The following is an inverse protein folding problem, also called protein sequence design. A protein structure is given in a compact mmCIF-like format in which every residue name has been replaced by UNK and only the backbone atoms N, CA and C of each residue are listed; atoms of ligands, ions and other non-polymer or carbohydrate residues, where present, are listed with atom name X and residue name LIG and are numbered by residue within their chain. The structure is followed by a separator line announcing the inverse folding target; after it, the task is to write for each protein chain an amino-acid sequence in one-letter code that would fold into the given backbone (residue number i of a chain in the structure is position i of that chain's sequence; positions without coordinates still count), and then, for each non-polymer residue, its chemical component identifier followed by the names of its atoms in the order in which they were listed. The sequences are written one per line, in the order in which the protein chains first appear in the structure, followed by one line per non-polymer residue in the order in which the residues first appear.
data_IF_493047369170
#
_entry.id   IF_493047369170
#
_cell.length_a   1.000
_cell.length_b   1.000
_cell.length_c   1.000
_cell.angle_alpha   90.00
_cell.angle_beta   90.00
_cell.angle_gamma   90.00
#
_symmetry.space_group_name_H-M   'P 1'
#
loop_
_entity.id
_entity.type
_entity.pdbx_description
1 polymer ?
#
# COMPACT_ATOMS: atom_id res chain seq x y z
N UNK A 1 -17.81 6.71 16.85
CA UNK A 1 -18.00 5.27 16.37
C UNK A 1 -16.36 4.92 15.87
N UNK A 2 -15.53 4.67 16.87
CA UNK A 2 -14.43 4.03 16.43
C UNK A 2 -14.25 2.35 16.87
N UNK A 3 -13.72 1.80 15.62
CA UNK A 3 -13.09 1.70 14.98
C UNK A 3 -13.24 0.48 13.68
N UNK A 4 -13.54 1.00 12.73
CA UNK A 4 -13.54 -0.15 11.92
C UNK A 4 -12.54 -1.10 11.25
N UNK A 5 -12.68 -2.57 11.17
CA UNK A 5 -11.58 -3.23 11.14
C UNK A 5 -10.78 -2.97 9.81
N UNK A 6 -11.86 -2.09 8.73
CA UNK A 6 -10.55 -1.49 7.47
C UNK A 6 -9.72 -0.60 8.25
N UNK A 7 -9.76 0.03 9.12
CA UNK A 7 -8.72 0.94 9.62
C UNK A 7 -6.88 0.30 10.12
N UNK A 8 -7.56 -0.89 11.00
CA UNK A 8 -6.65 -1.50 11.12
C UNK A 8 -5.60 -2.39 10.04
N UNK A 9 -6.01 -2.55 8.82
CA UNK A 9 -5.41 -3.20 7.68
C UNK A 9 -4.78 -1.37 7.14
N UNK A 10 -5.42 -0.03 6.85
CA UNK A 10 -4.35 0.68 6.49
C UNK A 10 -3.20 0.99 7.55
N UNK A 11 -3.53 0.95 8.77
CA UNK A 11 -2.13 1.55 9.80
C UNK A 11 -1.08 0.03 9.45
N UNK A 12 -2.11 -1.42 9.43
CA UNK A 12 -0.53 -2.41 8.95
C UNK A 12 -0.08 -2.14 7.21
N UNK A 13 -1.01 -1.80 7.14
CA UNK A 13 -0.39 -1.50 5.58
C UNK A 13 0.71 -0.14 5.44
N UNK A 14 0.97 0.78 6.30
CA UNK A 14 1.00 2.30 5.95
C UNK A 14 2.99 1.12 7.21
N UNK A 15 2.88 0.55 7.93
CA UNK A 15 3.91 0.55 8.82
C UNK A 15 5.01 -0.39 8.04
N UNK A 16 4.19 -1.74 6.92
CA UNK A 16 4.28 -2.63 6.49
C UNK A 16 5.12 -2.03 5.43
N UNK A 17 4.95 -0.65 4.25
CA UNK A 17 5.18 -0.30 3.72
C UNK A 17 6.40 0.57 4.36
N UNK A 18 6.66 1.67 5.34
CA UNK A 18 7.82 2.22 5.91
C UNK A 18 8.77 0.81 5.88
N UNK A 19 8.58 -0.34 7.08
CA UNK A 19 9.28 -0.84 7.00
C UNK A 19 9.99 -1.91 5.83
N UNK A 20 9.45 -1.90 4.92
CA UNK A 20 9.91 -2.27 3.64
C UNK A 20 11.17 -1.48 2.74
N UNK A 21 10.70 0.17 3.09
CA UNK A 21 11.39 1.45 2.68
C UNK A 21 12.55 1.09 3.38
N UNK A 22 13.00 0.82 4.49
CA UNK A 22 14.30 0.70 5.65
C UNK A 22 14.96 0.09 5.82
N UNK A 23 14.34 -0.84 5.49
CA UNK A 23 14.85 -2.53 6.33
C UNK A 23 15.30 -3.87 4.79
N UNK A 24 14.42 -4.12 3.77
CA UNK A 24 14.72 -4.53 3.02
C UNK A 24 15.58 -4.61 1.54
N UNK A 25 15.96 -4.80 1.45
CA UNK A 25 16.79 -4.60 -0.52
C UNK A 25 15.73 -4.54 -1.02
N UNK A 26 15.74 -4.13 -2.27
CA UNK A 26 14.62 -4.52 -3.33
C UNK A 26 15.56 -5.29 -4.85
N UNK A 27 16.73 -4.48 -4.62
CA UNK A 27 17.58 -5.20 -6.24
C UNK A 27 19.10 -5.79 -5.47
N UNK A 28 19.81 -7.06 -5.93
CA UNK A 28 20.73 -7.24 -5.32
C UNK A 28 21.73 -7.62 -6.54
N UNK A 29 23.04 -7.26 -6.44
CA UNK A 29 23.93 -7.29 -7.40
C UNK A 29 24.74 -8.32 -6.48
N UNK A 30 25.09 -9.24 -6.68
CA UNK A 30 25.81 -10.66 -5.97
C UNK A 30 26.77 -10.12 -5.18
N UNK A 31 27.23 -9.16 -4.70
CA UNK A 31 28.27 -8.13 -3.08
C UNK A 31 27.42 -7.40 -2.84
N UNK A 32 26.63 -6.68 -3.99
CA UNK A 32 25.85 -5.02 -3.30
C UNK A 32 24.35 -5.40 -3.13
N UNK A 33 23.92 -4.30 -1.96
CA UNK A 33 22.16 -4.64 -1.93
C UNK A 33 21.94 -3.07 -2.06
N UNK A 34 21.01 -3.12 -2.94
CA UNK A 34 20.58 -1.59 -3.52
C UNK A 34 19.12 -1.59 -2.09
N UNK A 35 19.38 -0.90 -1.50
CA UNK A 35 17.97 -0.19 -0.81
C UNK A 35 17.29 1.13 -1.78
N UNK A 36 15.83 0.70 -1.70
CA UNK A 36 14.55 2.04 -1.63
C UNK A 36 14.98 3.02 -1.12
N UNK A 37 15.90 2.94 0.10
CA UNK A 37 16.25 4.65 0.52
C UNK A 37 17.49 5.38 -0.32
N UNK A 38 18.26 4.99 -0.92
CA UNK A 38 19.29 5.59 -1.38
C UNK A 38 19.64 5.49 -2.66
N UNK A 39 18.77 4.32 -3.35
CA UNK A 39 19.28 4.35 -4.94
C UNK A 39 18.13 4.84 -5.75
N UNK A 40 16.84 4.56 -5.10
CA UNK A 40 15.43 4.74 -6.27
C UNK A 40 14.41 5.80 -5.09
N UNK A 41 14.77 7.06 -5.52
CA UNK A 41 14.34 8.48 -4.83
C UNK A 41 13.14 8.21 -5.36
N UNK A 42 12.62 7.78 -6.94
CA UNK A 42 10.89 7.93 -7.01
C UNK A 42 10.35 6.70 -6.87
N UNK A 43 10.86 5.99 -6.78
CA UNK A 43 10.01 4.57 -6.01
C UNK A 43 9.64 4.59 -5.05
N UNK A 44 10.91 5.17 -3.56
CA UNK A 44 10.87 5.79 -2.19
C UNK A 44 9.17 6.55 -2.42
N UNK A 45 9.50 7.74 -2.78
CA UNK A 45 8.60 8.62 -2.76
C UNK A 45 7.44 7.95 -3.12
N UNK A 46 7.34 7.17 -4.07
CA UNK A 46 5.49 6.39 -4.29
C UNK A 46 5.29 5.34 -3.03
N UNK A 47 5.83 4.77 -2.31
CA UNK A 47 5.75 4.06 -1.50
C UNK A 47 5.52 4.87 -0.28
N UNK A 48 6.21 5.86 0.21
CA UNK A 48 5.84 6.37 1.19
C UNK A 48 4.74 7.44 0.79
N UNK A 49 4.52 7.63 -0.14
CA UNK A 49 2.84 8.44 -0.91
C UNK A 49 2.08 7.16 -0.50
N UNK A 50 2.36 6.00 -0.85
CA UNK A 50 1.16 4.92 -0.39
C UNK A 50 0.94 4.81 1.16
N UNK A 51 1.83 5.29 1.92
CA UNK A 51 1.84 4.71 3.40
C UNK A 51 1.17 6.30 4.20
N UNK A 52 1.71 7.85 3.67
CA UNK A 52 0.72 8.62 3.86
C UNK A 52 -0.51 8.73 3.60
N UNK A 53 -1.02 8.14 2.52
CA UNK A 53 -2.60 8.27 1.90
C UNK A 53 -3.11 7.01 2.90
N UNK A 54 -2.67 6.12 3.02
CA UNK A 54 -2.84 4.93 4.00
C UNK A 54 -3.47 5.46 5.18
N UNK A 55 -2.35 6.30 6.02
CA UNK A 55 -2.57 6.59 7.22
C UNK A 55 -4.00 8.16 7.23
N UNK A 56 -3.49 9.02 6.38
CA UNK A 56 -4.78 9.45 5.54
C UNK A 56 -6.50 8.82 5.47
N UNK A 57 -6.26 8.01 4.93
CA UNK A 57 -7.64 6.94 4.88
C UNK A 57 -8.24 6.65 6.19
N UNK A 58 -7.53 6.42 7.20
CA UNK A 58 -8.01 6.40 8.42
C UNK A 58 -8.57 7.29 9.29
N UNK A 59 -8.48 8.19 8.74
CA UNK A 59 -9.29 9.53 9.38
C UNK A 59 -10.28 10.28 8.98
N UNK A 60 -10.18 9.52 7.30
CA UNK A 60 -11.68 9.52 6.55
C UNK A 60 -12.66 8.73 6.85
N UNK A 61 -12.84 8.12 8.51
CA UNK A 61 -13.88 6.90 8.17
C UNK A 61 -15.49 6.93 8.21
N UNK A 62 -15.64 8.69 7.87
CA UNK A 62 -17.41 9.27 7.68
C UNK A 62 -17.55 9.03 6.09
N UNK A 63 -16.69 8.60 5.54
CA UNK A 63 -17.21 8.41 4.19
C UNK A 63 -15.88 7.23 3.37
N UNK A 64 -16.77 6.79 3.20
CA UNK A 64 -17.06 4.98 2.76
C UNK A 64 -15.95 5.04 1.13
N UNK A 65 -16.86 5.62 0.46
CA UNK A 65 -16.22 6.10 -1.27
C UNK A 65 -14.95 6.73 -1.29
N UNK A 66 -14.69 7.92 -0.09
CA UNK A 66 -13.55 8.55 -0.07
C UNK A 66 -12.72 7.51 0.01
N UNK A 67 -12.55 6.50 1.10
CA UNK A 67 -11.85 5.78 1.39
C UNK A 67 -11.66 4.71 0.65
N UNK A 68 -12.73 3.81 -0.11
CA UNK A 68 -12.07 2.98 -1.30
C UNK A 68 -11.39 3.94 -2.25
N UNK A 69 -11.42 4.88 -2.57
CA UNK A 69 -10.55 6.01 -3.70
C UNK A 69 -9.14 6.06 -3.29
N UNK A 70 -9.02 6.66 -1.56
CA UNK A 70 -7.66 6.49 -1.35
C UNK A 70 -7.11 5.58 -1.38
N UNK A 71 -7.80 4.21 -1.02
CA UNK A 71 -7.20 3.01 -0.76
C UNK A 71 -6.59 2.36 -2.31
N UNK A 72 -7.60 2.37 -3.05
CA UNK A 72 -7.47 2.14 -4.52
C UNK A 72 -6.22 3.47 -4.89
N UNK A 73 -6.32 4.51 -4.32
CA UNK A 73 -5.23 5.23 -5.17
C UNK A 73 -3.64 4.63 -4.09
N UNK A 74 -3.64 4.36 -2.93
CA UNK A 74 -2.80 3.84 -2.38
C UNK A 74 -2.08 2.64 -2.97
N UNK A 75 -2.96 1.61 -3.06
CA UNK A 75 -2.42 0.73 -3.73
C UNK A 75 -1.79 0.99 -5.35
N UNK A 76 -2.25 2.11 -6.28
CA UNK A 76 -1.61 2.34 -7.60
C UNK A 76 -0.57 3.05 -7.12
N UNK A 77 -0.02 4.02 -5.92
CA UNK A 77 1.19 4.19 -6.46
C UNK A 77 2.37 2.75 -5.35
N UNK A 78 1.66 2.14 -5.28
CA UNK A 78 2.58 0.70 -4.67
C UNK A 78 3.05 0.14 -6.07
N UNK A 79 2.52 -0.05 -6.85
CA UNK A 79 2.14 -0.61 -8.34
C UNK A 79 2.98 0.38 -9.34
N UNK A 80 2.88 1.62 -9.16
CA UNK A 80 4.04 2.33 -9.84
C UNK A 80 5.14 2.78 -9.35
N UNK A 81 5.47 2.25 -7.91
CA UNK A 81 6.95 1.92 -7.36
C UNK A 81 7.62 0.81 -7.91
N UNK A 82 6.53 -0.36 -7.89
CA UNK A 82 6.95 -1.96 -8.93
C UNK A 82 7.16 -1.69 -10.35
N UNK A 83 6.63 -0.73 -10.88
CA UNK A 83 6.91 -0.87 -12.09
C UNK A 83 8.47 0.22 -12.64
N UNK A 84 8.18 1.14 -11.72
CA UNK A 84 9.48 2.17 -11.92
C UNK A 84 11.17 1.09 -11.61
N UNK A 85 11.01 0.05 -10.57
CA UNK A 85 12.31 -0.77 -10.50
C UNK A 85 11.81 -1.66 -11.45
N UNK A 86 11.09 -2.29 -12.18
CA UNK A 86 11.47 -3.40 -13.03
C UNK A 86 11.78 -2.89 -14.48
N UNK A 87 10.97 -1.77 -14.65
CA UNK A 87 10.99 -1.09 -16.31
C UNK A 87 12.71 -0.38 -16.25
N UNK A 88 12.90 0.44 -14.93
CA UNK A 88 13.67 1.61 -14.99
C UNK A 88 15.04 0.61 -14.90
N UNK A 89 15.01 0.44 -13.85
CA UNK A 89 16.46 0.38 -12.98
C UNK A 89 16.72 -1.66 -12.80
N UNK A 90 16.14 -2.54 -13.83
CA UNK A 90 16.19 -3.98 -13.78
C UNK A 90 17.13 -4.18 -15.01
N UNK A 91 18.55 -2.82 -15.24
CA UNK A 91 19.30 -3.66 -15.85
C UNK A 91 20.31 -4.28 -15.36
N UNK A 92 19.99 -6.00 -15.74
CA UNK A 92 20.69 -7.15 -15.09
C UNK A 92 20.67 -7.14 -13.30
N UNK A 93 20.27 -6.28 -12.26
CA UNK A 93 20.30 -6.50 -11.43
C UNK A 93 19.42 -7.81 -10.66
N UNK A 94 19.73 -8.53 -9.93
CA UNK A 94 18.34 -9.63 -9.75
C UNK A 94 17.64 -9.19 -8.42
N UNK A 95 16.23 -9.68 -8.34
CA UNK A 95 15.41 -9.24 -7.77
C UNK A 95 15.25 -9.60 -5.91
N UNK A 96 15.61 -8.58 -5.45
CA UNK A 96 16.26 -8.44 -4.24
C UNK A 96 14.12 -8.81 -3.35
N UNK A 97 14.59 -9.38 -1.89
CA UNK A 97 13.09 -9.82 -1.21
C UNK A 97 12.67 -8.38 -1.07
N UNK A 98 13.05 -7.16 -0.53
CA UNK A 98 12.17 -5.92 -0.38
C UNK A 98 11.20 -5.81 -1.61
N UNK A 99 11.57 -6.23 -2.72
CA UNK A 99 10.15 -6.18 -3.96
C UNK A 99 9.11 -7.37 -4.05
N UNK A 100 9.78 -8.18 -3.36
CA UNK A 100 8.54 -9.69 -3.26
C UNK A 100 7.60 -9.17 -1.60
N UNK A 101 8.60 -8.46 -0.78
CA UNK A 101 7.64 -7.74 0.26
C UNK A 101 6.73 -6.65 0.26
N UNK A 102 6.96 -6.24 -1.38
CA UNK A 102 5.98 -4.93 -1.75
C UNK A 102 4.83 -5.42 -1.77
N UNK A 103 4.54 -6.70 -1.84
CA UNK A 103 3.00 -7.53 -2.13
C UNK A 103 2.49 -7.56 -0.85
N UNK A 104 2.84 -7.45 0.63
CA UNK A 104 2.11 -7.58 1.93
C UNK A 104 1.91 -6.13 2.16
N UNK A 105 2.10 -4.81 1.78
CA UNK A 105 0.78 -3.91 1.98
C UNK A 105 -0.49 -3.54 0.92
N UNK A 106 0.27 -4.59 -0.56
CA UNK A 106 -1.02 -4.09 -1.67
C UNK A 106 -1.90 -5.56 -0.88
N UNK A 107 -1.59 -6.41 -1.12
CA UNK A 107 -2.78 -7.08 -0.25
C UNK A 107 -3.51 -7.10 0.70
N UNK A 108 -3.05 -6.10 1.57
CA UNK A 108 -3.55 -5.39 3.01
C UNK A 108 -4.89 -4.15 2.39
N UNK A 109 -4.31 -3.38 1.54
CA UNK A 109 -4.76 -2.32 0.87
C UNK A 109 -5.97 -3.25 0.23
N UNK A 110 -5.99 -4.07 -0.62
CA UNK A 110 -7.30 -4.94 -1.06
C UNK A 110 -7.99 -6.12 0.15
N UNK A 111 -7.79 -6.26 1.14
CA UNK A 111 -8.52 -6.49 2.30
C UNK A 111 -8.87 -5.31 2.93
N UNK A 112 -8.74 -4.36 3.12
CA UNK A 112 -9.00 -2.92 3.38
C UNK A 112 -9.98 -2.69 2.51
N UNK A 113 -9.83 -2.51 1.14
CA UNK A 113 -11.42 -2.20 -0.20
C UNK A 113 -12.25 -3.10 0.32
N UNK A 114 -12.27 -4.57 0.45
CA UNK A 114 -13.03 -5.59 0.92
C UNK A 114 -13.68 -5.08 2.20
N UNK A 115 -13.07 -5.16 3.26
CA UNK A 115 -14.16 -4.45 4.13
C UNK A 115 -14.65 -3.37 3.92
N UNK A 116 -14.59 -2.59 3.42
CA UNK A 116 -15.26 -1.11 3.29
C UNK A 116 -16.39 -1.40 2.48
N UNK A 117 -16.66 -2.40 1.21
CA UNK A 117 -17.32 -2.34 -0.04
C UNK A 117 -18.24 -3.84 1.24
N UNK A 118 -17.88 -4.07 1.93
CA UNK A 118 -19.12 -5.16 2.68
C UNK A 118 -20.10 -4.12 3.78
N UNK A 119 -19.54 -3.57 4.26
CA UNK A 119 -19.95 -2.57 5.27
C UNK A 119 -20.88 -1.73 4.50
N UNK A 120 -20.74 -0.93 3.28
CA UNK A 120 -21.32 -0.39 2.54
C UNK A 120 -22.78 -1.00 2.19
N UNK A 121 -22.55 -2.15 1.28
CA UNK A 121 -23.69 -3.08 1.12
C UNK A 121 -24.68 -3.10 2.51
N UNK A 122 -24.26 -3.40 3.60
CA UNK A 122 -24.67 -3.89 4.60
C UNK A 122 -26.02 -2.55 4.76
N UNK A 123 -24.75 -1.28 4.92
CA UNK A 123 -26.02 -0.03 5.23
C UNK A 123 -27.45 -0.02 4.01
N UNK A 124 -26.78 -0.50 2.95
CA UNK A 124 -27.57 -0.47 1.78
C UNK A 124 -28.96 -1.18 1.52
N UNK A 125 -28.69 -2.31 1.86
CA UNK A 125 -29.28 -2.98 2.60
C UNK A 125 -30.19 -2.90 3.61
N UNK A 126 -30.04 -2.46 5.10
CA UNK A 126 -30.84 -1.75 5.79
C UNK A 126 -31.49 -0.72 5.40
N UNK A 127 -31.25 -0.13 4.49
CA UNK A 127 -31.94 1.33 3.94
C UNK A 127 -33.09 1.02 2.85
N UNK A 128 -32.78 -0.08 2.29
CA UNK A 128 -34.02 -0.66 1.56
C UNK A 128 -34.79 -1.55 2.20
N UNK A 129 -35.32 -1.85 3.27
CA UNK A 129 -36.51 -2.58 4.25
C UNK A 129 -36.99 -1.19 4.85
N UNK A 130 -36.68 0.07 5.05
CA UNK A 130 -37.42 1.19 5.47
C UNK A 130 -38.19 1.67 4.21
#
# INVERSE_FOLDING_TARGET
MIQRVQSLFFFFSAICSITIVYTFPVLQDGTTSFFLKDHFPYARLCVLLSAALSIFAIFQFKTRKRQQLIASFSRLMITVALCLIVFLERDEKTIGLGMILLIVPFITLIAANFFINRDEKLVNSADRIR
#
